data_IF_554622919130
#
_entry.id   IF_554622919130
#
_cell.length_a   1.000
_cell.length_b   1.000
_cell.length_c   1.000
_cell.angle_alpha   90.00
_cell.angle_beta   90.00
_cell.angle_gamma   90.00
#
_symmetry.space_group_name_H-M   'P 1'
#
loop_
_entity.id
_entity.type
_entity.pdbx_description
1 polymer ?
#
# COMPACT_ATOMS: atom_id res chain seq x y z
N UNK A 1 41.74 -4.33 -14.56
CA UNK A 1 41.87 -4.24 -13.39
C UNK A 1 41.82 -5.38 -12.61
N UNK A 2 42.56 -5.33 -11.41
CA UNK A 2 42.04 -6.01 -10.43
C UNK A 2 40.81 -5.85 -9.46
N UNK A 3 39.99 -7.36 -9.46
CA UNK A 3 38.68 -6.93 -8.85
C UNK A 3 38.62 -6.51 -7.13
N UNK A 4 38.29 -5.28 -6.56
CA UNK A 4 38.46 -4.88 -5.47
C UNK A 4 37.62 -5.35 -4.34
N UNK A 5 36.45 -5.59 -5.23
CA UNK A 5 35.14 -6.55 -4.62
C UNK A 5 34.31 -6.97 -4.78
N UNK A 6 34.03 -7.96 -4.46
CA UNK A 6 32.52 -8.78 -5.31
C UNK A 6 31.84 -9.31 -4.26
N UNK A 7 30.76 -8.69 -4.44
CA UNK A 7 29.45 -9.35 -3.80
C UNK A 7 29.18 -10.38 -3.69
N UNK A 8 29.01 -11.03 -2.44
CA UNK A 8 28.96 -12.91 -2.21
C UNK A 8 27.02 -12.65 -2.04
N UNK A 9 26.39 -13.44 -3.04
CA UNK A 9 24.84 -13.90 -2.26
C UNK A 9 25.05 -13.94 -1.03
N UNK A 10 24.34 -13.52 0.31
CA UNK A 10 24.20 -14.32 1.46
C UNK A 10 22.68 -14.00 2.10
N UNK A 11 21.94 -13.44 0.74
CA UNK A 11 20.67 -13.22 1.14
C UNK A 11 19.90 -14.31 2.11
N UNK A 12 19.20 -13.74 3.22
CA UNK A 12 18.60 -14.54 4.44
C UNK A 12 16.85 -14.11 4.42
N UNK A 13 15.89 -15.23 4.15
CA UNK A 13 14.62 -14.71 4.28
C UNK A 13 14.08 -14.30 5.41
N UNK A 14 13.74 -13.28 5.09
CA UNK A 14 13.27 -11.44 6.74
C UNK A 14 12.02 -12.16 6.28
N UNK A 15 10.92 -12.21 5.56
CA UNK A 15 9.43 -12.37 5.47
C UNK A 15 8.83 -13.77 4.76
N UNK A 16 7.57 -14.44 5.42
CA UNK A 16 7.24 -15.21 4.86
C UNK A 16 6.49 -14.64 3.40
N UNK A 17 6.16 -15.78 2.61
CA UNK A 17 5.52 -15.63 0.87
C UNK A 17 4.30 -14.89 1.46
N UNK A 18 3.52 -15.49 1.97
CA UNK A 18 2.30 -14.41 2.71
C UNK A 18 2.48 -13.18 2.18
N UNK A 19 3.50 -12.92 3.63
CA UNK A 19 3.27 -11.09 4.06
C UNK A 19 4.43 -10.75 2.85
N UNK A 20 4.95 -11.28 1.86
CA UNK A 20 5.52 -10.50 1.09
C UNK A 20 4.40 -10.13 -0.39
N UNK A 21 3.64 -11.48 -0.52
CA UNK A 21 2.89 -11.16 -1.49
C UNK A 21 1.51 -10.35 -0.98
N UNK A 22 1.33 -10.14 -0.02
CA UNK A 22 0.05 -9.41 0.58
C UNK A 22 0.80 -7.65 0.45
N UNK A 23 1.74 -7.62 1.04
CA UNK A 23 2.25 -6.29 0.58
C UNK A 23 2.56 -5.94 -0.80
N UNK A 24 3.02 -6.77 -1.53
CA UNK A 24 3.03 -6.80 -3.08
C UNK A 24 1.53 -6.27 -3.45
N UNK A 25 0.98 -7.08 -3.14
CA UNK A 25 -0.69 -6.76 -3.59
C UNK A 25 -1.26 -5.51 -3.33
N UNK A 26 -0.96 -5.27 -2.25
CA UNK A 26 -1.24 -3.56 -1.68
C UNK A 26 -0.66 -2.40 -2.71
N UNK A 27 0.39 -2.74 -3.02
CA UNK A 27 1.28 -2.02 -3.57
C UNK A 27 1.09 -1.72 -5.15
N UNK A 28 0.58 -2.47 -5.36
CA UNK A 28 -0.34 -2.96 -7.08
C UNK A 28 -1.20 -1.93 -7.64
N UNK A 29 -2.06 -1.80 -6.17
CA UNK A 29 -3.03 -0.95 -6.21
C UNK A 29 -2.50 0.73 -6.35
N UNK A 30 -1.60 0.51 -5.58
CA UNK A 30 -1.19 2.48 -5.51
C UNK A 30 -0.27 2.48 -7.64
N UNK A 31 0.55 1.23 -8.10
CA UNK A 31 0.97 1.57 -9.24
C UNK A 31 -0.33 1.27 -10.34
N UNK A 32 -1.04 0.88 -10.21
CA UNK A 32 -2.78 0.92 -10.47
C UNK A 32 -2.83 2.25 -10.68
N UNK A 33 -3.24 3.11 -9.49
CA UNK A 33 -3.68 3.95 -9.75
C UNK A 33 -3.53 5.33 -10.72
N UNK A 34 -4.60 5.76 -11.29
CA UNK A 34 -4.32 7.15 -12.81
C UNK A 34 -4.26 8.00 -12.02
N UNK A 35 -4.19 8.24 -10.78
CA UNK A 35 -4.53 10.15 -10.49
C UNK A 35 -3.35 11.00 -10.89
N UNK A 36 -2.57 10.34 -10.62
CA UNK A 36 -1.12 11.26 -11.22
C UNK A 36 -1.09 10.69 -12.56
N UNK A 37 -0.49 10.05 -12.93
CA UNK A 37 0.61 9.16 -13.76
C UNK A 37 0.44 7.87 -14.52
N UNK A 38 -0.38 7.70 -15.17
CA UNK A 38 -0.71 6.36 -15.95
C UNK A 38 0.64 5.70 -15.98
N UNK A 39 1.56 5.35 -15.70
CA UNK A 39 2.84 4.24 -15.22
C UNK A 39 2.61 3.01 -16.11
N UNK A 40 1.46 2.01 -16.22
CA UNK A 40 1.69 0.90 -16.87
C UNK A 40 1.65 1.21 -18.49
N UNK A 41 0.72 2.32 -18.50
CA UNK A 41 0.09 2.51 -20.06
C UNK A 41 1.60 3.21 -20.56
N UNK A 42 2.92 3.71 -19.92
CA UNK A 42 3.69 4.48 -20.42
C UNK A 42 5.03 3.86 -20.19
N UNK A 43 4.82 2.51 -19.69
CA UNK A 43 6.15 1.68 -19.74
C UNK A 43 6.22 0.81 -20.86
N UNK A 44 5.62 0.55 -22.03
CA UNK A 44 5.88 0.23 -22.98
C UNK A 44 5.61 -1.49 -22.99
N UNK A 45 5.33 -1.80 -21.79
CA UNK A 45 4.94 -2.95 -22.21
C UNK A 45 4.11 -3.68 -20.74
N UNK A 46 3.93 -5.03 -20.63
CA UNK A 46 3.37 -5.97 -19.70
C UNK A 46 3.86 -6.16 -18.71
N UNK A 47 4.17 -6.18 -17.63
CA UNK A 47 3.87 -6.60 -16.68
C UNK A 47 3.24 -6.22 -15.01
N UNK A 48 3.36 -6.81 -13.91
CA UNK A 48 2.45 -6.67 -13.07
C UNK A 48 3.62 -5.41 -12.43
N UNK A 49 3.08 -4.34 -11.57
CA UNK A 49 4.31 -3.70 -11.37
C UNK A 49 3.82 -3.36 -9.62
N UNK A 50 3.85 -3.13 -8.84
CA UNK A 50 4.11 -2.96 -7.54
C UNK A 50 4.75 -1.41 -7.03
N UNK A 51 4.46 -0.54 -6.42
CA UNK A 51 5.06 0.92 -5.99
C UNK A 51 4.54 1.61 -5.00
N UNK A 52 5.16 2.60 -5.02
CA UNK A 52 5.18 3.51 -3.76
C UNK A 52 5.98 5.16 -3.75
N UNK A 53 5.24 5.92 -4.05
CA UNK A 53 5.11 7.31 -3.85
C UNK A 53 6.14 7.59 -2.30
N UNK A 54 6.96 8.55 -2.66
CA UNK A 54 7.46 9.01 -0.99
C UNK A 54 7.73 10.70 -1.50
N UNK A 55 7.01 11.63 -0.48
CA UNK A 55 7.95 13.12 -0.47
C UNK A 55 7.93 13.19 0.63
N UNK A 56 8.68 14.39 0.72
CA UNK A 56 9.16 14.90 1.74
C UNK A 56 8.40 16.29 2.65
N UNK A 57 8.14 16.53 3.41
CA UNK A 57 7.43 17.85 4.00
C UNK A 57 8.24 18.88 3.24
N UNK A 58 7.07 19.41 2.84
CA UNK A 58 7.43 21.11 1.84
C UNK A 58 7.79 20.46 0.67
N UNK A 59 7.67 19.25 0.06
CA UNK A 59 8.09 18.67 -1.48
C UNK A 59 9.16 19.24 -1.84
N UNK A 60 10.11 19.11 -0.97
CA UNK A 60 11.67 19.19 -1.16
C UNK A 60 12.17 18.35 -1.85
N UNK A 61 11.74 16.91 -1.63
CA UNK A 61 12.32 15.52 -2.35
C UNK A 61 10.66 14.89 -2.62
N UNK A 62 10.98 14.01 -3.74
CA UNK A 62 9.65 12.87 -4.19
C UNK A 62 10.91 11.90 -4.83
N UNK A 63 10.38 11.12 -4.53
CA UNK A 63 10.74 9.40 -4.57
C UNK A 63 9.16 8.62 -5.03
N UNK A 64 9.99 7.53 -6.02
CA UNK A 64 8.93 6.50 -6.67
C UNK A 64 9.82 5.25 -6.66
N UNK A 65 9.43 4.39 -5.87
CA UNK A 65 10.53 2.91 -5.79
C UNK A 65 9.11 2.12 -5.98
N UNK A 66 9.58 1.52 -7.24
CA UNK A 66 8.25 0.46 -7.73
C UNK A 66 9.11 -0.90 -8.76
N UNK A 67 8.89 -1.91 -8.56
CA UNK A 67 9.31 -3.48 -9.05
C UNK A 67 8.78 -4.09 -9.88
N UNK A 68 8.92 -4.67 -10.78
CA UNK A 68 8.33 -5.73 -11.45
C UNK A 68 8.80 -7.14 -10.99
N UNK A 69 8.18 -8.25 -11.32
CA UNK A 69 8.74 -9.56 -10.32
C UNK A 69 10.47 -9.70 -11.00
N UNK A 70 10.86 -8.88 -11.99
CA UNK A 70 12.39 -9.31 -12.16
C UNK A 70 12.97 -7.94 -11.43
N UNK A 71 12.59 -6.50 -11.66
CA UNK A 71 12.99 -6.01 -11.50
C UNK A 71 12.80 -4.32 -10.31
N UNK A 72 13.68 -4.26 -9.63
CA UNK A 72 13.65 -3.18 -8.51
C UNK A 72 14.04 -1.37 -9.46
N UNK A 73 13.25 -0.74 -9.50
CA UNK A 73 13.86 0.73 -9.98
C UNK A 73 13.46 1.84 -8.90
N UNK A 74 14.03 2.70 -8.39
CA UNK A 74 13.94 3.96 -7.70
C UNK A 74 14.66 4.99 -8.28
N UNK A 75 13.31 6.25 -8.53
CA UNK A 75 13.57 7.26 -8.86
C UNK A 75 13.37 8.50 -7.75
N UNK A 76 14.45 9.58 -8.07
CA UNK A 76 14.55 10.35 -7.04
C UNK A 76 14.58 11.75 -7.47
N UNK A 77 13.95 12.83 -7.24
CA UNK A 77 14.11 13.96 -8.00
C UNK A 77 13.85 15.19 -6.56
N UNK A 78 14.97 16.15 -6.38
CA UNK A 78 14.96 16.42 -4.76
C UNK A 78 16.32 17.67 -4.95
N UNK A 79 16.53 18.01 -3.94
CA UNK A 79 17.11 19.51 -3.55
C UNK A 79 18.42 19.23 -2.90
N UNK A 80 19.51 18.91 -2.52
CA UNK A 80 20.78 19.05 -1.75
C UNK A 80 20.31 19.24 -0.65
N UNK A 81 19.85 20.58 -0.69
CA UNK A 81 19.75 21.64 0.69
C UNK A 81 18.10 21.45 0.87
N UNK A 82 17.81 20.64 1.87
CA UNK A 82 16.74 20.21 2.63
C UNK A 82 16.44 21.85 3.57
N UNK A 83 17.25 21.90 4.06
CA UNK A 83 16.71 23.52 5.41
C UNK A 83 16.28 25.07 4.20
N UNK A 84 16.46 24.71 3.26
CA UNK A 84 16.13 25.77 2.18
C UNK A 84 14.59 26.12 1.21
N UNK A 85 13.34 26.69 2.39
CA UNK A 85 12.04 26.70 1.97
C UNK A 85 11.99 27.14 0.50
N UNK A 86 12.70 27.74 -0.14
CA UNK A 86 12.98 28.14 -1.70
C UNK A 86 13.37 27.01 -2.50
N UNK A 87 13.50 25.78 -2.08
CA UNK A 87 13.69 25.17 -3.36
C UNK A 87 12.58 24.15 -3.45
N UNK A 88 11.47 24.24 -2.64
CA UNK A 88 10.40 23.13 -3.33
C UNK A 88 9.84 22.72 -4.32
N UNK A 89 9.75 21.55 -4.75
CA UNK A 89 9.45 21.47 -5.59
C UNK A 89 7.67 21.82 -5.77
N UNK A 90 7.38 23.10 -6.61
CA UNK A 90 6.16 23.30 -6.94
C UNK A 90 5.68 22.49 -7.97
N UNK A 91 4.32 22.93 -8.32
CA UNK A 91 3.46 22.54 -9.36
C UNK A 91 3.55 23.95 -9.83
N UNK A 92 2.80 24.28 -11.32
CA UNK A 92 2.51 25.33 -11.95
C UNK A 92 3.74 25.99 -12.77
N UNK A 93 4.66 25.04 -12.39
CA UNK A 93 5.87 25.75 -13.59
C UNK A 93 6.14 25.33 -14.69
N UNK A 94 4.82 24.38 -15.26
CA UNK A 94 4.67 23.48 -16.44
C UNK A 94 5.29 22.26 -16.59
N UNK A 95 5.97 21.52 -15.49
CA UNK A 95 6.33 20.28 -15.23
C UNK A 95 5.55 18.97 -14.76
N UNK A 96 4.21 19.71 -14.81
CA UNK A 96 3.23 18.82 -13.56
C UNK A 96 3.50 18.35 -12.49
N UNK A 97 2.32 17.93 -11.61
CA UNK A 97 2.19 18.11 -9.86
C UNK A 97 3.87 17.52 -9.43
N UNK A 98 4.15 17.86 -8.85
CA UNK A 98 5.76 17.09 -7.89
C UNK A 98 5.78 15.76 -8.35
N UNK A 99 4.99 14.57 -7.21
CA UNK A 99 4.72 13.29 -7.49
C UNK A 99 4.51 12.96 -8.83
N UNK A 100 4.10 13.52 -9.77
CA UNK A 100 4.60 12.89 -11.41
C UNK A 100 5.59 12.68 -11.88
N UNK A 101 6.44 13.73 -11.32
CA UNK A 101 7.79 13.94 -11.97
C UNK A 101 8.66 12.64 -11.77
N UNK A 102 8.45 12.16 -10.38
CA UNK A 102 9.42 11.03 -10.20
C UNK A 102 9.00 9.49 -11.02
N UNK A 103 7.44 9.86 -11.22
CA UNK A 103 6.63 8.45 -11.75
C UNK A 103 6.96 8.66 -13.19
N UNK A 104 7.41 10.09 -13.78
CA UNK A 104 7.36 9.91 -15.36
C UNK A 104 9.10 9.69 -15.80
N UNK A 105 9.96 9.98 -14.98
CA UNK A 105 11.27 9.55 -14.52
C UNK A 105 11.74 8.12 -14.37
N UNK A 106 10.46 7.54 -13.21
CA UNK A 106 10.86 5.85 -13.27
C UNK A 106 9.95 5.30 -14.83
N UNK A 107 9.15 5.82 -15.08
CA UNK A 107 8.93 5.49 -16.29
C UNK A 107 9.29 5.26 -17.65
N UNK A 108 10.29 6.10 -17.90
CA UNK A 108 11.01 6.34 -18.81
C UNK A 108 12.49 5.54 -18.66
N UNK A 109 13.22 5.59 -17.32
CA UNK A 109 13.84 4.68 -17.14
C UNK A 109 13.58 3.60 -17.54
N UNK A 110 12.87 3.07 -16.71
CA UNK A 110 12.42 1.05 -16.94
C UNK A 110 12.20 0.98 -18.54
N UNK A 111 11.44 2.04 -19.65
CA UNK A 111 11.20 1.47 -20.97
C UNK A 111 12.72 2.06 -21.54
N UNK A 112 13.38 2.76 -20.97
CA UNK A 112 14.76 2.81 -21.43
C UNK A 112 14.90 0.99 -21.56
N UNK A 113 15.58 0.66 -20.21
CA UNK A 113 15.66 -0.48 -19.42
C UNK A 113 15.72 -1.77 -20.34
N UNK A 114 13.95 -1.78 -20.45
CA UNK A 114 13.33 -2.67 -21.27
C UNK A 114 13.76 -3.24 -22.87
N UNK A 115 14.08 -1.43 -23.59
CA UNK A 115 14.43 -1.15 -25.04
C UNK A 115 15.46 -1.86 -24.76
N UNK A 116 16.47 -1.51 -24.13
CA UNK A 116 18.39 -2.19 -24.14
C UNK A 116 18.11 -3.57 -23.42
N UNK A 117 17.30 -4.23 -22.62
CA UNK A 117 17.39 -5.89 -22.58
C UNK A 117 15.93 -6.34 -21.95
N UNK A 118 15.25 -6.35 -23.00
CA UNK A 118 14.02 -7.24 -22.92
C UNK A 118 13.90 -8.43 -21.82
N UNK A 119 14.56 -9.10 -21.88
CA UNK A 119 15.24 -10.44 -21.19
C UNK A 119 14.66 -10.62 -20.03
N UNK A 120 16.25 -9.59 -19.51
CA UNK A 120 16.40 -9.02 -17.99
C UNK A 120 15.07 -8.30 -17.55
N UNK A 121 14.51 -7.41 -18.20
CA UNK A 121 13.02 -6.50 -17.21
C UNK A 121 12.15 -7.68 -17.61
N UNK A 122 11.87 -8.74 -18.82
CA UNK A 122 10.94 -9.66 -18.78
C UNK A 122 9.52 -9.07 -19.29
N UNK A 123 9.00 -9.47 -20.30
CA UNK A 123 7.52 -8.68 -20.72
C UNK A 123 6.47 -9.76 -19.94
N UNK A 124 5.14 -8.93 -19.77
CA UNK A 124 4.32 -9.72 -19.37
C UNK A 124 4.36 -11.00 -18.10
N UNK A 125 5.16 -10.24 -17.21
CA UNK A 125 5.67 -11.22 -15.83
C UNK A 125 4.45 -10.80 -14.68
N UNK A 126 4.16 -12.00 -13.74
CA UNK A 126 3.15 -11.43 -13.01
C UNK A 126 3.71 -12.05 -11.65
N UNK A 127 3.80 -11.32 -10.79
CA UNK A 127 3.78 -11.75 -9.17
C UNK A 127 3.08 -12.95 -8.80
N UNK A 128 3.85 -14.04 -8.57
CA UNK A 128 3.22 -15.35 -8.30
C UNK A 128 2.43 -15.77 -6.67
N UNK A 129 1.70 -15.97 -6.64
CA UNK A 129 0.61 -16.29 -5.63
C UNK A 129 1.15 -17.63 -5.08
N UNK A 130 1.73 -17.52 -3.28
CA UNK A 130 1.73 -18.12 -2.84
C UNK A 130 1.17 -19.48 -2.29
N UNK A 131 1.19 -20.54 -1.96
CA UNK A 131 -0.18 -21.68 -1.41
C UNK A 131 -0.54 -21.22 0.31
N UNK A 132 -0.08 -20.53 1.26
CA UNK A 132 -0.31 -19.80 2.19
C UNK A 132 -1.33 -18.36 1.91
N UNK A 133 -1.59 -18.12 1.01
CA UNK A 133 -2.54 -17.24 0.59
C UNK A 133 -3.34 -17.68 -0.27
N UNK A 134 -4.93 -17.29 -0.10
CA UNK A 134 -6.13 -17.30 -1.05
C UNK A 134 -6.78 -15.84 -0.73
N UNK A 135 -8.20 -16.18 -1.87
CA UNK A 135 -9.02 -15.29 -2.00
C UNK A 135 -10.87 -15.70 -1.15
N UNK A 136 -10.74 -14.67 -0.65
CA UNK A 136 -12.08 -14.80 0.29
C UNK A 136 -12.99 -13.35 0.46
N UNK A 137 -14.39 -13.98 0.15
CA UNK A 137 -15.44 -12.98 0.17
C UNK A 137 -15.55 -12.33 1.23
N UNK A 138 -15.78 -10.86 1.69
CA UNK A 138 -15.70 -10.05 2.90
C UNK A 138 -16.71 -8.88 2.62
N UNK A 139 -17.57 -8.38 3.63
CA UNK A 139 -18.25 -7.15 3.07
C UNK A 139 -17.12 -6.13 3.00
N UNK A 140 -17.62 -4.85 2.05
CA UNK A 140 -16.60 -4.19 1.99
C UNK A 140 -16.56 -3.27 2.73
N UNK A 141 -17.46 -2.95 3.86
CA UNK A 141 -17.46 -1.88 4.52
C UNK A 141 -16.31 -2.18 6.29
N UNK A 142 -16.33 -3.37 6.60
CA UNK A 142 -15.81 -3.98 7.49
C UNK A 142 -14.91 -5.25 7.10
N UNK A 143 -14.27 -5.51 6.14
CA UNK A 143 -13.43 -6.52 5.83
C UNK A 143 -13.63 -8.31 6.31
N UNK A 144 -14.81 -8.46 7.06
CA UNK A 144 -15.20 -9.88 7.76
C UNK A 144 -16.25 -10.24 6.61
N UNK A 145 -16.97 -11.47 7.21
CA UNK A 145 -17.45 -12.37 7.03
C UNK A 145 -19.29 -11.92 7.05
N UNK A 146 -19.99 -11.83 6.06
CA UNK A 146 -21.07 -11.62 6.62
C UNK A 146 -22.03 -12.85 7.36
N UNK A 147 -23.55 -12.52 8.21
CA UNK A 147 -23.37 -12.84 9.04
C UNK A 147 -24.11 -12.17 10.47
N UNK A 148 -24.70 -13.04 10.87
CA UNK A 148 -24.88 -12.47 12.48
C UNK A 148 -24.48 -12.53 13.74
N UNK A 149 -24.03 -12.08 15.09
CA UNK A 149 -23.75 -12.09 16.03
C UNK A 149 -24.45 -11.60 17.43
N UNK A 150 -24.35 -12.20 18.44
CA UNK A 150 -25.17 -11.69 19.67
C UNK A 150 -23.64 -11.20 20.35
N UNK A 151 -24.18 -9.84 21.04
CA UNK A 151 -23.60 -8.85 21.53
C UNK A 151 -23.49 -9.34 22.74
N UNK A 152 -22.88 -8.42 23.97
CA UNK A 152 -23.15 -8.49 25.42
C UNK A 152 -24.26 -8.17 25.86
N UNK A 153 -24.57 -7.40 25.30
CA UNK A 153 -26.39 -6.78 25.89
C UNK A 153 -27.24 -7.85 25.37
N UNK A 154 -26.78 -8.99 24.99
CA UNK A 154 -27.79 -10.01 24.28
C UNK A 154 -28.84 -10.18 23.37
N UNK A 155 -28.42 -8.86 22.50
CA UNK A 155 -28.83 -8.23 21.16
C UNK A 155 -28.10 -9.31 19.76
N UNK A 156 -29.10 -9.67 19.29
CA UNK A 156 -28.60 -10.35 17.90
C UNK A 156 -28.61 -8.91 16.97
N UNK A 157 -27.05 -9.16 15.90
CA UNK A 157 -26.89 -7.93 15.26
C UNK A 157 -26.42 -8.76 13.91
N UNK A 158 -26.78 -7.97 12.58
CA UNK A 158 -26.24 -8.73 11.43
C UNK A 158 -24.74 -8.00 10.52
N UNK A 159 -24.16 -8.35 9.99
CA UNK A 159 -23.80 -8.04 8.93
C UNK A 159 -23.28 -8.05 7.68
N UNK A 160 -23.79 -7.10 7.00
CA UNK A 160 -23.87 -7.32 5.75
C UNK A 160 -24.02 -6.35 4.58
N UNK A 161 -23.88 -6.20 3.35
CA UNK A 161 -23.96 -5.26 2.45
C UNK A 161 -23.22 -5.96 1.04
N UNK A 162 -22.71 -4.79 0.71
CA UNK A 162 -21.93 -4.82 -0.35
C UNK A 162 -20.56 -6.25 -0.29
N UNK A 163 -20.42 -7.03 -0.87
CA UNK A 163 -19.43 -7.61 -0.60
C UNK A 163 -18.22 -7.27 -1.72
N UNK A 164 -16.95 -7.38 -1.33
CA UNK A 164 -15.51 -7.28 -2.06
C UNK A 164 -15.07 -8.80 -1.88
N UNK A 165 -13.88 -9.41 -2.76
CA UNK A 165 -12.91 -10.66 -2.74
C UNK A 165 -11.32 -9.79 -2.66
N UNK A 166 -11.10 -10.81 -1.33
CA UNK A 166 -9.44 -10.11 -1.08
C UNK A 166 -8.36 -11.19 -0.39
N UNK A 167 -7.35 -10.84 -0.71
CA UNK A 167 -6.47 -11.73 -0.37
C UNK A 167 -6.60 -12.23 1.30
N UNK A 168 -5.70 -13.48 1.62
CA UNK A 168 -5.82 -13.78 2.94
C UNK A 168 -4.75 -15.08 2.89
N UNK A 169 -4.23 -14.91 4.35
CA UNK A 169 -3.46 -15.59 4.68
C UNK A 169 -4.20 -16.74 5.16
N UNK A 170 -3.76 -18.32 5.19
CA UNK A 170 -4.46 -19.76 5.04
C UNK A 170 -4.62 -19.53 6.60
N UNK A 171 -3.66 -19.06 7.54
CA UNK A 171 -3.62 -18.86 9.18
C UNK A 171 -4.16 -17.71 9.66
N UNK A 172 -4.55 -16.89 8.96
CA UNK A 172 -5.32 -15.99 8.90
C UNK A 172 -6.48 -15.28 8.12
N UNK A 173 -7.41 -16.19 8.83
CA UNK A 173 -8.80 -15.57 7.77
C UNK A 173 -9.58 -14.48 8.25
N UNK A 174 -10.35 -14.15 6.99
CA UNK A 174 -11.16 -13.33 7.57
C UNK A 174 -12.33 -13.57 8.82
N UNK A 175 -12.23 -12.45 10.11
CA UNK A 175 -12.86 -13.22 10.78
C UNK A 175 -14.42 -13.05 10.31
N UNK A 176 -15.01 -13.85 11.56
CA UNK A 176 -16.73 -13.76 11.32
C UNK A 176 -17.05 -12.58 12.04
N UNK A 177 -18.33 -12.47 12.03
CA UNK A 177 -19.17 -11.17 12.41
C UNK A 177 -18.55 -11.05 14.13
N UNK A 178 -18.20 -10.61 14.63
CA UNK A 178 -18.35 -10.58 16.13
C UNK A 178 -18.53 -9.09 16.42
N UNK A 179 -18.98 -8.55 17.62
CA UNK A 179 -19.40 -7.52 18.42
C UNK A 179 -17.39 -6.67 18.53
N UNK A 180 -17.07 -6.02 17.40
CA UNK A 180 -16.06 -5.75 17.75
C UNK A 180 -16.57 -3.81 17.74
N UNK A 181 -16.15 -3.24 17.91
CA UNK A 181 -15.26 -1.91 19.00
C UNK A 181 -16.19 -0.59 17.86
N UNK A 182 -15.83 -1.00 16.55
CA UNK A 182 -16.59 0.11 15.49
C UNK A 182 -17.61 -0.39 14.55
N UNK A 183 -17.45 -1.74 14.39
CA UNK A 183 -18.38 -2.05 13.27
C UNK A 183 -19.50 -3.05 13.80
N UNK A 184 -20.12 -2.69 13.64
CA UNK A 184 -21.53 -3.23 14.43
C UNK A 184 -21.98 -2.39 15.39
N UNK A 185 -21.56 -1.83 15.92
CA UNK A 185 -21.69 -1.17 17.30
C UNK A 185 -23.10 -0.46 16.82
N UNK A 186 -24.18 -0.59 17.89
CA UNK A 186 -25.18 0.42 17.80
C UNK A 186 -25.30 1.50 18.66
N UNK A 187 -26.36 2.49 17.68
CA UNK A 187 -25.59 4.18 18.37
C UNK A 187 -26.00 3.93 19.97
N UNK A 188 -26.42 3.18 20.81
CA UNK A 188 -26.27 3.22 22.33
C UNK A 188 -24.97 2.68 22.37
N UNK A 189 -24.50 1.46 21.83
CA UNK A 189 -23.30 1.32 22.16
C UNK A 189 -21.72 2.17 22.39
N UNK A 190 -22.01 2.80 20.88
CA UNK A 190 -20.85 3.85 20.58
C UNK A 190 -21.52 4.70 21.46
N UNK A 191 -22.52 5.57 22.09
CA UNK A 191 -23.33 6.72 23.03
C UNK A 191 -22.29 6.08 24.30
N UNK A 192 -22.64 5.24 25.17
CA UNK A 192 -21.85 4.70 25.69
C UNK A 192 -20.36 4.40 26.12
N UNK A 193 -19.68 4.66 24.51
CA UNK A 193 -18.46 4.58 24.71
C UNK A 193 -18.14 5.82 24.79
N UNK A 194 -18.30 7.03 23.97
CA UNK A 194 -17.74 8.00 24.08
C UNK A 194 -18.48 9.19 25.79
N UNK A 195 -19.51 8.67 25.88
CA UNK A 195 -19.89 9.11 27.12
C UNK A 195 -18.95 8.49 28.36
N UNK A 196 -18.13 7.52 28.41
CA UNK A 196 -17.22 6.74 29.30
C UNK A 196 -16.04 7.82 29.08
N UNK A 197 -15.35 8.29 28.14
CA UNK A 197 -14.25 8.62 27.44
C UNK A 197 -14.56 10.37 27.89
N UNK A 198 -15.46 10.80 28.75
CA UNK A 198 -15.82 12.25 28.82
C UNK A 198 -15.65 12.40 30.34
N UNK A 199 -16.41 10.55 30.99
CA UNK A 199 -16.26 10.85 32.40
C UNK A 199 -15.13 10.74 33.19
N UNK A 200 -14.28 10.25 32.30
CA UNK A 200 -12.74 9.82 32.91
C UNK A 200 -11.96 11.24 32.76
N UNK A 201 -12.10 12.39 31.70
CA UNK A 201 -11.56 13.58 31.59
C UNK A 201 -11.51 14.63 32.66
N UNK A 202 -13.11 13.97 33.44
CA UNK A 202 -13.29 15.40 34.50
C UNK A 202 -12.39 15.12 36.25
N UNK A 203 -12.66 13.85 36.14
CA UNK A 203 -11.53 13.39 37.78
C UNK A 203 -10.23 13.53 37.63
N UNK A 204 -9.69 14.00 36.28
CA UNK A 204 -8.04 14.47 36.60
C UNK A 204 -7.49 15.91 36.71
N UNK A 205 -9.27 16.28 37.29
CA UNK A 205 -8.68 18.41 37.41
C UNK A 205 -8.98 18.96 38.42
N UNK A 206 -9.53 17.79 39.60
CA UNK A 206 -9.61 18.08 41.03
C UNK A 206 -8.70 17.28 42.02
N UNK A 207 -7.43 16.92 41.85
CA UNK A 207 -6.08 17.05 42.68
C UNK A 207 -5.22 17.45 42.51
#
# INVERSE_FOLDING_TARGET
>A
GNIIYQHEDKSERVFSDATAFLTTNMLQDIASSTIFYNIKGNMGFSSDLAGKTGTSENEIDNWFVAYTPTVTLGSWIGYDNFYNARYAITGGDGYGEPTMRSQRQWTNLMRAAYEANPELIGKETSFTQPDSVYRDSVVSTTGTKAGSFKAENGGTYSIGGSMTTDWFKKDFPPMNPKYDFMVGATPEELNRFWNKSSSSSDKKKEE
#
